data_IF_263736623177
#
_entry.id   IF_263736623177
#
_cell.length_a   1.000
_cell.length_b   1.000
_cell.length_c   1.000
_cell.angle_alpha   90.00
_cell.angle_beta   90.00
_cell.angle_gamma   90.00
#
_symmetry.space_group_name_H-M   'P 1'
#
loop_
_entity.id
_entity.type
_entity.pdbx_description
1 polymer ?
#
# COMPACT_ATOMS: atom_id res chain seq x y z
N UNK A 1 -5.27 3.48 15.76
CA UNK A 1 -5.35 2.93 14.68
C UNK A 1 -4.97 3.91 13.49
N UNK A 2 -4.03 3.31 12.74
CA UNK A 2 -4.09 4.46 11.30
C UNK A 2 -4.35 3.73 10.06
N UNK A 3 -4.25 4.56 9.03
CA UNK A 3 -4.53 4.43 8.00
C UNK A 3 -3.04 4.67 6.89
N UNK A 4 -3.11 4.25 6.19
CA UNK A 4 -1.68 4.15 5.16
C UNK A 4 -2.24 3.85 3.62
N UNK A 5 -2.26 5.22 3.18
CA UNK A 5 -2.40 5.16 1.51
C UNK A 5 -1.35 5.12 0.63
N UNK A 6 -0.94 3.81 -0.08
CA UNK A 6 0.10 3.70 -0.99
C UNK A 6 -0.47 3.94 -2.63
N UNK A 7 -0.17 5.15 -3.03
CA UNK A 7 -0.58 5.00 -4.97
C UNK A 7 0.84 4.85 -5.38
N UNK A 8 0.44 3.88 -6.42
CA UNK A 8 0.66 3.56 -7.64
C UNK A 8 0.29 4.41 -9.05
N UNK A 9 1.13 4.67 -9.40
CA UNK A 9 0.82 5.23 -10.81
C UNK A 9 1.67 4.51 -11.85
N UNK A 10 0.55 3.78 -12.89
CA UNK A 10 0.79 2.55 -13.61
C UNK A 10 1.28 3.20 -14.98
N UNK A 11 2.22 2.42 -15.75
CA UNK A 11 2.19 2.28 -17.19
C UNK A 11 0.54 2.09 -18.20
N UNK A 12 0.35 2.18 -19.17
CA UNK A 12 -0.11 2.15 -19.64
C UNK A 12 -0.14 0.55 -19.62
N UNK A 13 -1.47 -0.16 -19.76
CA UNK A 13 -1.28 -1.59 -20.39
C UNK A 13 -0.91 -2.28 -18.95
N UNK A 14 0.00 -1.84 -17.72
CA UNK A 14 0.76 -2.35 -16.96
C UNK A 14 -0.51 -3.12 -16.27
N UNK A 15 -0.39 -4.11 -15.77
CA UNK A 15 -0.65 -5.24 -14.44
C UNK A 15 -0.27 -5.15 -13.19
N UNK A 16 -0.79 -4.72 -12.17
CA UNK A 16 0.47 -4.23 -10.49
C UNK A 16 -0.40 -5.72 -9.71
N UNK A 17 -1.70 -5.97 -10.10
CA UNK A 17 -2.46 -6.85 -8.98
C UNK A 17 -1.51 -8.11 -8.79
N UNK A 18 -0.57 -8.85 -9.78
CA UNK A 18 0.55 -9.85 -8.88
C UNK A 18 1.18 -9.27 -7.93
N UNK A 19 1.75 -7.75 -8.13
CA UNK A 19 2.66 -7.36 -6.68
C UNK A 19 1.26 -7.09 -5.76
N UNK A 20 0.78 -6.44 -5.79
CA UNK A 20 -0.45 -5.81 -4.83
C UNK A 20 -0.66 -7.34 -3.49
N UNK A 21 -0.47 -8.67 -4.39
CA UNK A 21 -1.33 -10.03 -4.15
C UNK A 21 0.43 -10.54 -3.11
N UNK A 22 1.34 -9.94 -4.11
CA UNK A 22 2.64 -10.72 -2.89
C UNK A 22 2.56 -9.29 -1.82
N UNK A 23 2.49 -8.18 -2.04
CA UNK A 23 2.47 -7.36 -1.46
C UNK A 23 1.58 -7.30 0.20
N UNK A 24 0.43 -8.25 -0.12
CA UNK A 24 -0.07 -8.25 0.88
C UNK A 24 -0.33 -9.82 1.20
N UNK A 25 -0.12 -10.58 0.80
CA UNK A 25 0.29 -11.95 1.58
C UNK A 25 1.65 -11.83 2.38
N UNK A 26 2.46 -11.18 2.60
CA UNK A 26 3.41 -10.85 3.51
C UNK A 26 3.05 -10.09 4.58
N UNK A 27 2.16 -8.96 4.21
CA UNK A 27 2.04 -7.72 5.39
C UNK A 27 1.39 -8.51 6.64
N UNK A 28 0.17 -9.20 5.96
CA UNK A 28 -0.76 -9.57 6.59
C UNK A 28 -0.06 -10.82 7.94
N UNK A 29 0.99 -11.31 7.52
CA UNK A 29 2.11 -12.27 8.66
C UNK A 29 2.93 -11.24 10.15
N UNK A 30 2.92 -9.48 9.63
CA UNK A 30 2.99 -8.78 10.50
C UNK A 30 1.92 -8.63 11.37
N UNK A 31 3.00 -8.41 13.05
CA UNK A 31 1.81 -7.71 13.56
C UNK A 31 0.95 -6.35 13.66
N UNK A 32 0.10 -6.39 14.25
CA UNK A 32 -0.69 -5.06 13.62
C UNK A 32 -1.75 -4.75 12.70
N UNK A 33 -1.83 -5.84 11.75
CA UNK A 33 -2.26 -5.76 10.27
C UNK A 33 -3.48 -5.75 10.87
N UNK A 34 -4.17 -5.17 9.87
CA UNK A 34 -6.09 -5.52 10.17
C UNK A 34 -6.48 -5.40 8.99
N UNK A 35 -6.18 -4.55 8.02
CA UNK A 35 -7.28 -5.05 6.32
C UNK A 35 -5.86 -3.75 5.18
N UNK A 36 -6.72 -4.51 4.17
CA UNK A 36 -6.05 -3.95 3.14
C UNK A 36 -6.72 -3.54 1.84
N UNK A 37 -6.94 -2.65 1.05
CA UNK A 37 -7.92 -2.45 0.01
C UNK A 37 -7.54 -2.57 -0.91
N UNK A 38 -7.73 -2.78 -2.29
CA UNK A 38 -7.60 -2.09 -3.14
C UNK A 38 -8.27 -1.37 -3.86
N UNK A 39 -8.10 0.11 -4.41
CA UNK A 39 -8.65 1.00 -5.02
C UNK A 39 -8.42 1.60 -6.28
N UNK A 40 -9.26 1.01 -6.84
CA UNK A 40 -8.86 2.13 -8.41
C UNK A 40 -9.34 3.45 -8.75
N UNK A 41 -8.96 4.32 -9.03
CA UNK A 41 -9.25 5.77 -9.39
C UNK A 41 -10.21 5.64 -10.60
N UNK A 42 -11.70 6.30 -10.55
CA UNK A 42 -12.72 5.77 -11.57
C UNK A 42 -13.06 7.50 -12.16
N UNK A 43 -11.39 8.63 -12.13
CA UNK A 43 -11.80 9.77 -12.75
C UNK A 43 -10.13 9.48 -13.44
N UNK A 44 -8.72 9.45 -12.58
CA UNK A 44 -7.40 9.40 -12.97
C UNK A 44 -7.08 8.61 -13.05
N UNK A 45 -7.20 8.29 -14.56
CA UNK A 45 -6.43 6.51 -14.82
C UNK A 45 -4.66 6.93 -15.21
N UNK A 46 -3.93 5.91 -14.89
CA UNK A 46 -3.92 4.92 -14.02
C UNK A 46 -3.47 4.96 -12.88
N UNK A 47 -4.09 5.37 -12.10
CA UNK A 47 -3.69 5.35 -10.11
C UNK A 47 -4.78 3.95 -9.44
N UNK A 48 -3.64 3.86 -9.06
CA UNK A 48 -4.12 2.51 -7.92
C UNK A 48 -3.27 2.96 -6.55
N UNK A 49 -4.80 2.91 -5.56
CA UNK A 49 -4.37 3.20 -4.25
C UNK A 49 -4.55 1.91 -3.73
N UNK A 50 -3.44 1.65 -2.97
CA UNK A 50 -3.75 0.55 -1.55
C UNK A 50 -4.29 1.50 -0.12
N UNK A 51 -4.96 0.91 0.24
CA UNK A 51 -5.60 1.36 1.79
C UNK A 51 -5.35 0.48 2.79
N UNK A 52 -4.28 0.44 3.76
CA UNK A 52 -3.92 -0.21 4.38
C UNK A 52 -4.70 0.24 6.10
N UNK A 53 -5.34 -0.81 6.87
CA UNK A 53 -5.59 0.16 8.38
C UNK A 53 -4.12 -0.90 9.31
N UNK A 54 -3.35 -0.44 9.78
CA UNK A 54 -2.82 -1.28 11.09
C UNK A 54 -3.00 -0.82 12.48
N UNK A 55 -2.59 -1.59 13.27
CA UNK A 55 -2.99 -0.94 14.46
C UNK A 55 -2.23 0.40 15.19
N UNK A 56 -0.95 0.30 15.07
CA UNK A 56 -0.33 1.46 14.95
C UNK A 56 0.89 1.60 14.11
N UNK A 57 1.18 2.91 14.53
CA UNK A 57 2.22 3.38 13.21
C UNK A 57 3.57 2.31 13.26
N UNK A 58 3.92 1.98 14.36
CA UNK A 58 5.48 1.46 14.50
C UNK A 58 5.29 0.04 13.73
N UNK A 59 3.74 -0.37 13.73
CA UNK A 59 3.75 -1.46 13.06
C UNK A 59 3.89 -1.60 11.54
N UNK A 60 3.19 -0.85 10.87
CA UNK A 60 3.72 -0.25 9.51
C UNK A 60 4.72 0.16 9.51
N UNK A 61 5.64 0.67 10.13
CA UNK A 61 7.30 1.14 9.65
C UNK A 61 7.84 -0.19 9.75
N UNK A 62 7.63 -1.20 10.75
CA UNK A 62 8.25 -2.80 10.88
C UNK A 62 8.06 -3.00 9.21
N UNK A 63 6.48 -3.07 9.15
CA UNK A 63 6.86 -3.85 7.90
C UNK A 63 7.44 -2.72 6.29
N UNK A 64 7.21 -1.59 6.30
CA UNK A 64 7.83 -0.74 5.64
C UNK A 64 9.18 -0.86 4.79
N UNK A 65 9.83 -1.37 6.36
CA UNK A 65 11.63 -1.40 6.46
C UNK A 65 11.94 -2.93 6.24
N UNK A 66 11.04 -3.61 6.12
CA UNK A 66 11.37 -4.79 5.50
C UNK A 66 12.18 -5.38 4.08
N UNK A 67 13.23 -6.06 4.01
CA UNK A 67 14.15 -6.36 2.87
C UNK A 67 13.20 -7.05 1.78
N UNK A 68 11.78 -8.02 2.35
CA UNK A 68 11.20 -8.51 1.55
C UNK A 68 10.01 -7.33 0.80
N UNK A 69 9.80 -6.50 1.73
CA UNK A 69 8.95 -5.31 1.01
C UNK A 69 9.59 -4.54 -0.13
N UNK A 70 10.42 -4.25 0.18
CA UNK A 70 11.68 -3.52 -0.54
C UNK A 70 11.81 -3.95 -1.85
N UNK A 71 12.46 -5.78 -2.09
CA UNK A 71 12.15 -6.47 -3.22
C UNK A 71 11.16 -6.39 -3.90
N UNK A 72 9.72 -6.63 -3.05
CA UNK A 72 8.90 -6.80 -4.15
C UNK A 72 8.04 -5.22 -4.79
N UNK A 73 8.62 -4.15 -4.13
CA UNK A 73 8.66 -2.69 -5.10
C UNK A 73 9.55 -2.86 -6.06
N UNK A 74 10.90 -3.41 -5.65
CA UNK A 74 11.27 -3.10 -6.97
C UNK A 74 10.97 -3.81 -8.21
N UNK A 75 9.88 -5.20 -7.92
CA UNK A 75 9.66 -6.09 -8.85
C UNK A 75 8.62 -4.90 -9.72
N UNK A 76 8.26 -4.26 -8.88
CA UNK A 76 7.37 -3.27 -9.43
C UNK A 76 7.40 -1.97 -10.46
N UNK A 77 9.16 -1.10 -10.32
CA UNK A 77 9.65 -0.43 -11.00
C UNK A 77 9.07 -0.36 -12.31
N UNK A 78 9.23 -1.41 -12.75
CA UNK A 78 9.38 -1.88 -14.41
C UNK A 78 7.68 -1.41 -14.51
N UNK A 79 6.61 -1.52 -14.10
CA UNK A 79 5.26 -1.25 -14.06
C UNK A 79 5.13 0.14 -14.13
N UNK A 80 5.67 1.09 -13.14
CA UNK A 80 5.31 2.06 -12.68
C UNK A 80 5.60 3.57 -13.24
N UNK A 81 5.15 4.22 -13.54
CA UNK A 81 5.83 5.85 -14.16
C UNK A 81 6.80 6.41 -12.95
N UNK A 82 6.38 6.33 -11.37
CA UNK A 82 6.99 7.05 -10.63
C UNK A 82 6.92 6.25 -9.21
N UNK A 83 8.08 6.72 -8.41
CA UNK A 83 8.06 6.03 -7.20
C UNK A 83 6.57 5.67 -6.47
N UNK A 84 6.07 4.58 -5.82
CA UNK A 84 4.91 4.56 -5.05
C UNK A 84 4.96 5.70 -3.97
N UNK A 85 3.97 6.27 -3.96
CA UNK A 85 3.83 7.69 -3.00
C UNK A 85 3.34 7.08 -1.69
N UNK A 86 3.51 7.43 -0.27
CA UNK A 86 2.87 6.82 0.97
C UNK A 86 2.47 7.63 1.32
N UNK A 87 0.93 7.89 2.08
CA UNK A 87 0.25 8.97 3.21
C UNK A 87 -0.16 8.17 3.95
N UNK A 88 0.26 8.51 5.18
CA UNK A 88 -0.21 8.13 6.74
C UNK A 88 -1.53 8.91 7.50
N UNK A 89 -2.29 8.69 7.96
CA UNK A 89 -2.99 9.03 8.32
C UNK A 89 -3.58 8.41 9.70
N UNK A 90 -3.89 9.05 10.54
CA UNK A 90 -4.71 8.83 12.02
C UNK A 90 -6.16 8.53 11.96
N UNK A 91 -6.57 7.89 12.61
CA UNK A 91 -8.04 7.95 12.61
C UNK A 91 -8.28 8.34 13.85
N UNK A 92 -9.22 10.04 13.76
CA UNK A 92 -9.32 10.62 14.46
C UNK A 92 -11.18 9.83 15.01
N UNK A 93 -10.72 10.29 16.36
CA UNK A 93 -12.10 9.58 17.16
C UNK A 93 -13.69 10.72 16.37
N UNK A 94 -14.81 10.18 16.69
CA UNK A 94 -15.54 10.82 16.58
C UNK A 94 -16.11 11.10 17.65
N UNK A 95 -16.31 12.43 17.93
CA UNK A 95 -16.94 12.70 19.41
C UNK A 95 -18.65 13.32 18.76
N UNK A 96 -19.25 12.79 19.51
CA UNK A 96 -20.98 12.93 19.48
C UNK A 96 -21.83 12.40 19.72
#
# INVERSE_FOLDING_TARGET
MIKVVVGFKLKVGADIQPILKKLRSHAITYPGFMSAENLISVQDNPIIFVLYTWNKIEDWQLWENTIIRKKILQEANALLCEQPRVRIYRVMPTTG
#
